data_IF_395724134297
#
_entry.id   IF_395724134297
#
_cell.length_a   1.000
_cell.length_b   1.000
_cell.length_c   1.000
_cell.angle_alpha   90.00
_cell.angle_beta   90.00
_cell.angle_gamma   90.00
#
_symmetry.space_group_name_H-M   'P 1'
#
loop_
_entity.id
_entity.type
_entity.pdbx_description
1 polymer ?
#
# COMPACT_ATOMS: atom_id res chain seq x y z
N UNK A 1 -6.96 -7.52 -9.97
CA UNK A 1 -7.10 -6.50 -10.59
C UNK A 1 -6.32 -6.00 -11.25
N UNK A 2 -6.15 -6.15 -12.54
CA UNK A 2 -4.84 -5.28 -13.25
C UNK A 2 -4.47 -3.54 -12.69
N UNK A 3 -3.55 -3.33 -12.69
CA UNK A 3 -2.31 -2.43 -12.38
C UNK A 3 -2.00 -1.85 -13.81
N UNK A 4 -1.98 -0.84 -14.92
CA UNK A 4 -1.11 -0.56 -15.56
C UNK A 4 -0.13 0.60 -14.93
N UNK A 5 -0.23 1.23 -14.10
CA UNK A 5 0.91 1.95 -13.56
C UNK A 5 2.06 1.49 -12.90
N UNK A 6 1.52 0.38 -11.82
CA UNK A 6 2.00 -0.66 -11.33
C UNK A 6 2.94 -1.58 -12.20
N UNK A 7 2.33 -1.65 -12.73
CA UNK A 7 3.21 -2.74 -14.29
C UNK A 7 4.02 -2.17 -14.60
N UNK A 8 3.85 -1.14 -16.04
CA UNK A 8 4.60 0.18 -16.14
C UNK A 8 5.87 0.74 -15.46
N UNK A 9 5.56 0.98 -14.21
CA UNK A 9 6.90 1.53 -13.15
C UNK A 9 7.84 0.30 -12.98
N UNK A 10 7.17 -0.79 -12.61
CA UNK A 10 8.07 -1.75 -12.45
C UNK A 10 8.96 -2.26 -13.86
N UNK A 11 8.55 -2.52 -14.53
CA UNK A 11 8.94 -3.06 -16.11
C UNK A 11 10.02 -2.12 -16.58
N UNK A 12 9.67 -0.74 -16.45
CA UNK A 12 10.96 0.17 -16.98
C UNK A 12 11.61 0.80 -15.73
N UNK A 13 11.36 0.68 -14.72
CA UNK A 13 12.38 0.98 -13.89
C UNK A 13 13.38 0.01 -13.70
N UNK A 14 12.95 -1.72 -13.30
CA UNK A 14 13.66 -2.85 -14.01
C UNK A 14 14.73 -2.69 -14.93
N UNK A 15 13.91 -2.22 -16.01
CA UNK A 15 14.74 -2.47 -17.51
C UNK A 15 15.73 -1.12 -17.36
N UNK A 16 15.38 -0.12 -16.94
CA UNK A 16 16.76 1.31 -16.50
C UNK A 16 17.55 0.78 -15.89
N UNK A 17 17.59 0.18 -14.99
CA UNK A 17 18.79 -0.76 -14.30
C UNK A 17 19.73 -1.62 -14.72
N UNK A 18 19.34 -1.86 -15.75
CA UNK A 18 20.00 -3.07 -16.73
C UNK A 18 19.46 -4.58 -16.02
N UNK A 19 18.31 -4.74 -15.67
CA UNK A 19 17.37 -6.03 -15.51
C UNK A 19 16.64 -5.89 -16.36
N UNK A 20 15.82 -7.51 -15.82
CA UNK A 20 14.64 -7.84 -16.86
C UNK A 20 13.70 -8.30 -15.89
N UNK A 21 12.34 -7.39 -16.66
CA UNK A 21 11.08 -7.77 -16.08
C UNK A 21 10.14 -8.66 -16.54
N UNK A 22 9.72 -9.83 -15.93
CA UNK A 22 8.88 -11.05 -16.72
C UNK A 22 7.15 -10.55 -16.09
N UNK A 23 6.20 -10.02 -16.83
CA UNK A 23 5.04 -9.83 -16.58
C UNK A 23 4.35 -11.14 -16.80
N UNK A 24 3.63 -11.86 -15.43
CA UNK A 24 2.78 -12.76 -15.40
C UNK A 24 1.37 -12.26 -14.94
N UNK A 25 -0.12 -12.64 -15.53
CA UNK A 25 -0.99 -12.59 -14.66
C UNK A 25 -0.87 -13.98 -14.30
N UNK A 26 -2.00 -13.82 -13.11
CA UNK A 26 -2.24 -15.27 -12.01
C UNK A 26 -3.07 -16.21 -13.13
N UNK A 27 -3.89 -15.87 -14.39
CA UNK A 27 -5.07 -16.50 -15.06
C UNK A 27 -3.84 -17.60 -16.02
N UNK A 28 -2.53 -16.99 -15.65
CA UNK A 28 -1.63 -17.69 -16.96
C UNK A 28 -0.61 -18.55 -16.50
N UNK A 29 -0.81 -18.84 -14.55
CA UNK A 29 -0.26 -19.03 -13.64
C UNK A 29 -1.50 -21.00 -13.91
N UNK A 30 -0.74 -22.10 -14.17
CA UNK A 30 -1.56 -23.29 -14.26
C UNK A 30 -1.75 -23.50 -12.60
N UNK A 31 -2.02 -22.62 -11.14
CA UNK A 31 -2.45 -22.75 -10.17
C UNK A 31 -3.30 -23.61 -9.94
N UNK A 32 -4.94 -23.47 -10.70
CA UNK A 32 -5.77 -23.84 -10.43
C UNK A 32 -6.11 -25.53 -11.43
N UNK A 33 -4.85 -25.86 -11.78
CA UNK A 33 -5.11 -26.88 -12.65
C UNK A 33 -3.82 -28.30 -12.29
N UNK A 34 -3.01 -28.24 -12.57
CA UNK A 34 -2.32 -29.36 -12.22
C UNK A 34 -1.49 -28.81 -11.30
N UNK A 35 -0.88 -27.51 -11.13
CA UNK A 35 0.20 -27.10 -10.71
C UNK A 35 -0.31 -26.40 -8.77
N UNK A 36 0.17 -27.20 -7.72
CA UNK A 36 0.07 -26.41 -6.81
C UNK A 36 0.51 -25.18 -6.44
N UNK A 37 0.01 -24.13 -5.55
CA UNK A 37 0.26 -22.78 -5.20
C UNK A 37 2.10 -23.04 -4.93
N UNK A 38 2.41 -23.95 -3.90
CA UNK A 38 3.71 -24.16 -3.32
C UNK A 38 4.85 -24.28 -4.71
N UNK A 39 4.27 -25.57 -5.37
CA UNK A 39 5.04 -25.94 -6.46
C UNK A 39 5.36 -24.93 -7.61
N UNK A 40 4.16 -23.51 -7.77
CA UNK A 40 4.65 -22.83 -8.53
C UNK A 40 5.60 -21.74 -8.22
N UNK A 41 5.60 -21.25 -6.57
CA UNK A 41 6.62 -20.64 -6.15
C UNK A 41 7.76 -21.07 -5.89
N UNK A 42 8.34 -22.55 -5.91
CA UNK A 42 9.51 -22.73 -5.93
C UNK A 42 9.99 -23.33 -7.12
N UNK A 43 9.04 -23.54 -7.89
CA UNK A 43 9.38 -22.99 -9.22
C UNK A 43 10.31 -22.03 -10.11
N UNK A 44 9.16 -20.59 -9.40
CA UNK A 44 9.91 -19.39 -9.59
C UNK A 44 11.33 -19.14 -8.98
N UNK A 45 11.99 -19.50 -7.83
CA UNK A 45 13.10 -19.63 -7.31
C UNK A 45 14.23 -20.00 -8.37
N UNK A 46 13.76 -20.99 -9.11
CA UNK A 46 14.95 -21.52 -9.93
C UNK A 46 15.17 -20.66 -11.05
N UNK A 47 14.15 -19.43 -11.52
CA UNK A 47 14.41 -18.44 -12.40
C UNK A 47 14.70 -16.76 -12.44
N UNK A 48 13.64 -16.64 -11.27
CA UNK A 48 13.62 -15.20 -10.80
C UNK A 48 14.87 -14.81 -9.79
N UNK A 49 15.41 -13.49 -9.50
CA UNK A 49 16.75 -13.07 -8.58
C UNK A 49 14.73 -12.12 -7.52
N UNK A 50 14.17 -12.10 -7.84
CA UNK A 50 13.10 -11.13 -7.22
C UNK A 50 11.86 -11.18 -7.59
N UNK A 51 10.68 -11.07 -6.65
CA UNK A 51 9.24 -11.28 -7.01
C UNK A 51 8.64 -9.65 -6.86
N UNK A 52 7.63 -8.79 -7.70
CA UNK A 52 6.92 -8.21 -7.54
C UNK A 52 5.20 -8.64 -7.55
N UNK A 53 4.76 -8.53 -6.42
CA UNK A 53 3.85 -9.67 -6.17
C UNK A 53 2.46 -8.39 -5.64
N UNK A 54 1.18 -8.42 -6.59
CA UNK A 54 0.70 -7.83 -6.31
C UNK A 54 -0.76 -8.38 -6.42
N UNK A 55 -1.57 -8.44 -5.21
CA UNK A 55 -2.80 -9.57 -4.80
C UNK A 55 -3.89 -8.37 -4.10
N UNK A 56 -5.08 -9.15 -4.43
CA UNK A 56 -6.19 -8.66 -2.95
C UNK A 56 -6.26 -9.27 -2.32
N UNK A 57 -5.32 -10.16 -2.07
CA UNK A 57 -5.12 -11.08 -0.39
C UNK A 57 -4.22 -11.02 -0.01
N UNK A 58 -3.54 -10.07 1.63
CA UNK A 58 -2.56 -10.28 1.86
C UNK A 58 -1.92 -11.42 2.41
N UNK A 59 -2.57 -12.90 2.63
CA UNK A 59 -2.73 -14.09 3.36
C UNK A 59 -1.49 -14.64 2.10
N UNK A 60 -2.56 -14.64 1.11
CA UNK A 60 -1.43 -15.00 -0.14
C UNK A 60 0.01 -14.48 -0.49
N UNK A 61 0.05 -13.32 -0.22
CA UNK A 61 1.47 -12.44 -0.19
C UNK A 61 2.51 -13.10 0.72
N UNK A 62 1.82 -13.49 2.28
CA UNK A 62 2.34 -14.06 3.64
C UNK A 62 2.44 -15.86 3.13
N UNK A 63 1.73 -16.50 2.68
CA UNK A 63 1.82 -17.87 2.19
C UNK A 63 2.85 -18.15 1.06
N UNK A 64 3.43 -17.08 0.25
CA UNK A 64 4.16 -16.85 -1.54
C UNK A 64 5.50 -16.57 -0.59
N UNK A 65 5.60 -16.29 0.33
CA UNK A 65 7.13 -15.95 1.10
C UNK A 65 7.77 -16.75 2.06
N UNK A 66 6.61 -18.12 2.23
CA UNK A 66 6.81 -18.88 2.49
C UNK A 66 7.95 -20.33 2.00
N UNK A 67 7.52 -20.17 0.60
CA UNK A 67 7.82 -20.96 -0.56
C UNK A 67 9.20 -19.94 -1.51
N UNK A 68 8.57 -18.82 -1.47
CA UNK A 68 9.76 -17.67 -2.39
C UNK A 68 10.80 -16.92 -1.46
N UNK A 69 12.35 -17.97 -1.70
CA UNK A 69 13.31 -17.10 -0.71
C UNK A 69 13.79 -16.29 -1.10
N UNK A 70 14.25 -15.69 -2.29
CA UNK A 70 14.31 -14.15 -2.56
C UNK A 70 13.41 -13.10 -2.50
N UNK A 71 13.70 -11.92 -2.39
CA UNK A 71 12.83 -10.98 -2.21
C UNK A 71 11.45 -11.07 -2.61
N UNK A 72 10.76 -10.70 -1.92
CA UNK A 72 9.08 -10.24 -2.51
C UNK A 72 9.06 -8.75 -2.39
N UNK A 73 8.47 -8.42 -3.09
CA UNK A 73 7.93 -6.84 -3.12
C UNK A 73 6.51 -7.16 -3.30
N UNK A 74 5.99 -6.54 -1.95
CA UNK A 74 4.37 -6.37 -1.83
C UNK A 74 3.99 -4.99 -3.06
N UNK A 75 3.61 -5.13 -3.91
CA UNK A 75 3.00 -4.58 -4.80
C UNK A 75 1.95 -3.39 -4.59
N UNK A 76 1.11 -4.11 -3.67
CA UNK A 76 -0.51 -4.03 -3.32
C UNK A 76 -0.99 -5.30 -2.75
N UNK A 77 -1.74 -4.96 -1.38
CA UNK A 77 -2.77 -6.02 -0.92
C UNK A 77 -3.69 -5.27 -0.68
N UNK A 78 -4.83 -6.09 0.12
CA UNK A 78 -6.07 -5.35 0.00
C UNK A 78 -5.52 -5.06 1.84
N UNK A 79 -4.48 -5.11 2.47
CA UNK A 79 -3.90 -4.36 3.83
C UNK A 79 -3.28 -3.57 3.61
N UNK A 80 -2.43 -3.27 2.65
CA UNK A 80 -1.42 -2.34 2.21
C UNK A 80 -0.32 -1.94 1.23
N UNK A 81 -0.17 -0.83 1.02
CA UNK A 81 0.23 -0.36 -0.33
C UNK A 81 1.47 0.12 -0.48
N UNK A 82 2.69 -0.62 0.30
CA UNK A 82 3.54 0.20 0.70
C UNK A 82 4.61 1.17 -0.82
N UNK A 83 4.32 0.40 -1.50
CA UNK A 83 5.18 0.90 -2.76
C UNK A 83 4.63 2.71 -3.14
N UNK A 84 3.03 2.79 -2.70
CA UNK A 84 2.32 3.56 -2.97
C UNK A 84 3.33 4.92 -2.40
N UNK A 85 3.12 4.54 -0.72
CA UNK A 85 3.98 5.36 0.40
C UNK A 85 5.11 5.66 0.11
N UNK A 86 6.57 4.96 -0.50
CA UNK A 86 7.31 5.52 -0.61
C UNK A 86 7.32 5.66 -1.42
N UNK A 87 6.43 6.20 -2.90
CA UNK A 87 6.66 7.55 -3.73
C UNK A 87 5.76 8.55 -3.25
N UNK A 88 4.89 8.58 -2.06
CA UNK A 88 4.58 9.25 -1.25
C UNK A 88 5.52 10.34 -0.49
N UNK A 89 5.98 9.61 -0.01
CA UNK A 89 7.39 9.88 1.01
C UNK A 89 8.94 10.78 0.06
N UNK A 90 8.75 10.34 -1.20
CA UNK A 90 10.04 10.30 -1.65
C UNK A 90 9.48 12.39 -2.21
N UNK A 91 8.38 12.34 -2.74
CA UNK A 91 7.63 13.09 -3.26
C UNK A 91 7.70 14.34 -2.07
N UNK A 92 7.37 14.00 -0.67
CA UNK A 92 7.64 15.04 0.37
C UNK A 92 8.85 15.59 0.37
N UNK A 93 9.23 14.53 0.29
CA UNK A 93 11.42 14.42 0.62
C UNK A 93 11.81 15.43 -0.08
N UNK A 94 11.47 15.82 -1.86
CA UNK A 94 11.86 16.14 -2.39
C UNK A 94 11.06 17.62 -2.67
N UNK A 95 9.56 18.08 -2.14
CA UNK A 95 9.28 19.10 -2.00
C UNK A 95 10.04 19.65 -0.42
N UNK A 96 9.55 19.32 0.16
CA UNK A 96 10.17 20.32 1.70
C UNK A 96 11.78 19.62 1.98
N UNK A 97 12.31 18.98 1.31
CA UNK A 97 13.84 18.41 1.74
C UNK A 97 13.72 17.89 2.40
N UNK A 98 13.16 17.21 3.09
CA UNK A 98 12.96 16.31 4.69
C UNK A 98 11.62 15.49 4.80
N UNK A 99 11.37 14.79 5.39
CA UNK A 99 10.29 14.28 5.84
C UNK A 99 9.43 14.66 7.52
N UNK A 100 10.69 15.90 7.89
CA UNK A 100 10.34 16.67 8.99
C UNK A 100 8.93 17.01 8.92
N UNK A 101 7.68 16.49 8.31
CA UNK A 101 5.96 17.56 8.05
C UNK A 101 4.90 16.52 8.82
N UNK A 102 4.10 17.55 9.22
CA UNK A 102 2.55 16.97 9.44
C UNK A 102 1.76 16.55 8.37
N UNK A 103 1.64 15.30 7.81
CA UNK A 103 0.42 14.78 7.00
C UNK A 103 -0.90 14.85 7.76
N UNK A 104 -1.77 15.46 7.30
CA UNK A 104 -3.19 15.05 7.72
C UNK A 104 -3.81 13.99 6.40
N UNK A 105 -4.69 13.14 6.97
CA UNK A 105 -5.03 12.04 5.74
C UNK A 105 -6.23 12.23 6.21
N UNK A 106 -7.24 12.70 5.17
CA UNK A 106 -8.95 12.88 5.30
C UNK A 106 -9.50 11.65 4.47
N UNK A 107 -10.31 10.75 4.76
CA UNK A 107 -11.17 9.68 4.30
C UNK A 107 -10.82 8.65 5.11
N UNK A 108 -11.26 7.40 4.48
CA UNK A 108 -11.56 5.90 4.78
C UNK A 108 -10.24 5.58 5.24
N UNK A 109 -10.17 4.95 6.26
CA UNK A 109 -9.04 4.17 6.62
C UNK A 109 -8.41 2.92 5.60
N UNK A 110 -8.00 2.64 4.31
CA UNK A 110 -7.98 1.82 3.64
C UNK A 110 -6.58 1.50 3.62
N UNK A 111 -5.64 0.61 2.57
CA UNK A 111 -4.93 -0.24 2.58
C UNK A 111 -3.54 0.64 2.63
N UNK A 112 -3.76 2.08 1.52
CA UNK A 112 -3.05 3.27 1.42
C UNK A 112 -2.90 4.21 2.96
N UNK A 113 -3.74 4.47 3.58
CA UNK A 113 -3.69 4.84 5.06
C UNK A 113 -3.24 4.12 5.57
N UNK A 114 -3.37 2.88 6.01
CA UNK A 114 -2.64 2.08 6.59
C UNK A 114 -1.03 2.15 6.20
N UNK A 115 -0.99 2.10 5.36
CA UNK A 115 0.53 1.88 4.72
C UNK A 115 1.21 3.04 5.29
N UNK A 116 0.38 4.24 5.13
CA UNK A 116 0.65 5.51 5.76
C UNK A 116 0.92 5.70 7.40
N UNK A 117 -0.09 4.93 8.21
CA UNK A 117 0.50 4.70 9.66
C UNK A 117 1.90 4.05 9.79
N UNK A 118 1.87 3.09 8.84
CA UNK A 118 3.33 1.96 9.48
C UNK A 118 4.21 2.79 8.90
N UNK A 119 4.22 3.81 7.99
CA UNK A 119 5.31 5.01 7.89
C UNK A 119 5.75 5.68 9.05
N UNK A 120 4.59 6.10 9.19
CA UNK A 120 4.76 7.16 10.28
C UNK A 120 5.32 7.17 11.83
N UNK A 121 4.57 5.50 11.49
CA UNK A 121 5.63 4.58 12.92
C UNK A 121 7.39 4.04 12.75
N UNK A 122 7.43 4.10 11.81
CA UNK A 122 9.00 3.95 10.92
C UNK A 122 9.81 5.33 11.09
N UNK A 123 9.16 6.25 10.66
CA UNK A 123 9.54 7.47 10.25
C UNK A 123 9.24 8.56 11.53
N UNK A 124 9.87 8.49 12.46
CA UNK A 124 9.39 9.13 14.20
C UNK A 124 9.30 11.12 13.43
N UNK A 125 10.21 11.40 12.82
CA UNK A 125 10.06 12.70 12.25
C UNK A 125 8.37 13.28 11.48
N UNK A 126 7.96 12.24 10.71
CA UNK A 126 6.52 12.82 10.18
C UNK A 126 5.36 12.47 11.17
N UNK A 127 5.02 13.60 11.54
CA UNK A 127 3.54 14.21 12.08
C UNK A 127 2.74 13.54 11.49
N UNK A 128 1.95 12.40 12.25
CA UNK A 128 0.83 11.99 11.03
C UNK A 128 -0.88 12.33 12.34
N UNK A 129 -1.76 13.29 11.26
CA UNK A 129 -3.23 13.21 11.56
C UNK A 129 -4.00 12.30 11.06
N UNK A 130 -5.07 11.09 11.44
CA UNK A 130 -5.84 10.81 10.61
C UNK A 130 -7.51 10.94 10.73
N UNK A 131 -7.68 11.72 10.03
CA UNK A 131 -9.35 12.11 10.14
C UNK A 131 -10.13 11.09 9.39
N UNK A 132 -11.19 10.79 10.07
CA UNK A 132 -11.85 9.72 9.46
C UNK A 132 -13.25 9.42 10.16
N UNK A 133 -14.38 8.68 9.61
CA UNK A 133 -15.78 9.26 10.35
C UNK A 133 -15.26 7.69 11.25
N UNK A 134 -16.33 8.42 12.88
CA UNK A 134 -15.84 7.66 13.83
C UNK A 134 -16.04 6.34 14.18
N UNK A 135 -17.40 5.84 13.33
CA UNK A 135 -17.54 4.44 13.28
C UNK A 135 -16.50 3.63 12.44
N UNK A 136 -15.59 4.20 11.76
CA UNK A 136 -14.26 3.80 11.20
C UNK A 136 -13.40 3.98 11.89
N UNK A 137 -12.91 5.14 12.82
CA UNK A 137 -11.87 5.18 14.07
C UNK A 137 -12.08 4.09 14.55
N UNK A 138 -13.24 3.71 15.73
CA UNK A 138 -13.09 3.09 16.63
C UNK A 138 -12.97 1.67 16.16
N UNK A 139 -13.22 0.62 14.62
CA UNK A 139 -13.41 -0.32 14.83
C UNK A 139 -11.48 -0.59 14.42
N UNK A 140 -10.64 0.36 14.57
CA UNK A 140 -9.29 -0.29 14.62
C UNK A 140 -8.50 0.16 15.85
N UNK A 141 -7.86 -1.19 16.17
CA UNK A 141 -6.69 -1.20 17.32
C UNK A 141 -5.60 -0.27 17.09
N UNK A 142 -5.79 0.83 17.26
CA UNK A 142 -4.50 1.89 17.05
C UNK A 142 -3.34 1.75 18.17
N UNK A 143 -2.18 0.82 17.37
CA UNK A 143 -0.83 0.86 18.59
C UNK A 143 -0.37 2.39 18.07
N UNK A 144 -0.69 3.31 18.03
CA UNK A 144 0.02 5.16 18.09
C UNK A 144 1.39 5.20 18.94
N UNK A 145 2.35 5.77 17.87
CA UNK A 145 3.19 6.29 18.44
C UNK A 145 2.76 8.10 18.72
N UNK A 146 3.79 8.73 19.67
CA UNK A 146 3.59 10.22 20.22
C UNK A 146 3.41 10.98 19.14
N UNK A 147 3.94 10.64 17.46
CA UNK A 147 3.35 11.68 16.03
C UNK A 147 2.64 11.05 15.38
N UNK A 148 1.30 10.35 16.16
CA UNK A 148 0.17 9.65 15.48
C UNK A 148 -0.74 10.22 15.77
N UNK A 149 -1.93 11.02 15.59
CA UNK A 149 -2.95 11.47 16.25
C UNK A 149 -4.44 10.39 14.92
N UNK A 150 -5.48 10.16 15.63
CA UNK A 150 -6.30 9.60 14.71
C UNK A 150 -7.86 10.78 15.49
N UNK A 151 -8.35 10.93 14.73
CA UNK A 151 -9.38 11.94 15.20
C UNK A 151 -10.58 11.40 14.42
N UNK A 152 -11.90 12.15 14.45
CA UNK A 152 -13.18 11.76 13.90
C UNK A 152 -13.48 13.10 13.23
N UNK A 153 -12.94 14.34 13.85
CA UNK A 153 -13.98 15.66 13.40
C UNK A 153 -12.72 16.62 13.20
N UNK A 154 -12.57 16.82 12.08
CA UNK A 154 -11.45 18.27 11.64
C UNK A 154 -11.63 19.11 11.63
N UNK A 155 -12.54 19.78 12.88
CA UNK A 155 -12.81 20.83 13.59
C UNK A 155 -11.50 21.00 15.04
N UNK A 156 -11.51 19.66 15.42
CA UNK A 156 -10.05 19.34 16.13
C UNK A 156 -8.82 19.35 15.78
N UNK A 157 -8.27 19.67 15.02
CA UNK A 157 -7.25 19.79 13.49
C UNK A 157 -6.60 21.30 13.84
N UNK A 158 -5.11 21.84 14.01
CA UNK A 158 -4.87 22.76 14.04
C UNK A 158 -4.47 22.68 12.24
N UNK A 159 -4.97 22.86 11.46
CA UNK A 159 -4.76 22.88 10.41
C UNK A 159 -3.41 24.19 9.73
N UNK A 160 -3.23 25.04 10.18
CA UNK A 160 -2.40 26.01 10.33
C UNK A 160 -0.90 25.08 10.62
N UNK A 161 -0.76 23.91 11.00
CA UNK A 161 0.37 23.05 11.28
C UNK A 161 0.73 22.20 9.92
N UNK A 162 -0.34 22.54 9.59
CA UNK A 162 -0.18 21.29 8.36
C UNK A 162 -0.08 21.65 7.01
N UNK A 163 1.00 20.24 6.88
CA UNK A 163 2.17 20.61 5.20
C UNK A 163 1.46 20.22 4.30
N UNK A 164 1.32 18.93 4.30
CA UNK A 164 0.38 18.29 3.06
C UNK A 164 -1.18 17.53 3.66
N UNK A 165 -1.91 17.21 2.49
CA UNK A 165 -3.26 16.82 2.96
C UNK A 165 -2.87 15.82 2.11
N UNK A 166 -3.34 14.46 2.07
CA UNK A 166 -3.88 12.74 1.57
C UNK A 166 -4.52 12.56 1.67
N UNK A 167 -5.56 11.75 0.28
CA UNK A 167 -6.54 11.37 0.15
C UNK A 167 -6.59 10.49 -0.38
N UNK A 168 -7.52 9.50 -0.40
CA UNK A 168 -7.71 8.17 -1.64
C UNK A 168 -9.18 8.26 -1.84
N UNK A 169 -9.46 7.28 -3.01
CA UNK A 169 -11.00 7.21 -3.43
C UNK A 169 -11.94 7.12 -2.24
N UNK A 170 -12.98 7.70 -2.45
CA UNK A 170 -14.13 6.93 -1.05
C UNK A 170 -15.03 5.69 -1.35
N UNK A 171 -14.98 5.06 -2.52
CA UNK A 171 -15.34 3.96 -2.52
C UNK A 171 -14.16 2.93 -2.95
N UNK A 172 -13.84 2.00 -1.82
CA UNK A 172 -13.30 0.68 -2.25
C UNK A 172 -13.49 -0.08 -3.07
N UNK A 173 -12.54 -0.19 -3.82
CA UNK A 173 -12.53 -0.80 -5.28
C UNK A 173 -12.72 -2.65 -5.43
N UNK A 174 -13.82 -2.85 -4.08
CA UNK A 174 -14.44 -4.39 -3.91
C UNK A 174 -15.47 -3.93 -3.45
N UNK A 175 -16.40 -2.96 -2.92
CA UNK A 175 -17.71 -3.05 -3.04
C UNK A 175 -18.61 -2.02 -4.57
N UNK A 176 -18.97 -3.36 -5.32
CA UNK A 176 -20.03 -3.15 -6.08
C UNK A 176 -20.84 -1.86 -5.94
N UNK A 177 -21.08 -1.10 -6.39
CA UNK A 177 -21.36 -0.24 -6.71
C UNK A 177 -23.16 0.22 -6.08
N UNK A 178 -22.60 0.64 -4.92
CA UNK A 178 -23.97 0.80 -4.17
C UNK A 178 -24.17 2.23 -4.02
N UNK A 179 -24.76 2.91 -5.42
CA UNK A 179 -25.29 4.15 -5.77
C UNK A 179 -25.44 5.36 -5.00
N UNK A 180 -25.69 4.51 -3.57
CA UNK A 180 -26.38 5.01 -2.33
C UNK A 180 -25.38 6.21 -1.29
N UNK A 181 -24.14 6.11 -1.52
CA UNK A 181 -23.43 6.56 -0.59
C UNK A 181 -23.14 8.24 -1.34
N UNK A 182 -23.41 8.76 -2.26
CA UNK A 182 -23.27 10.05 -2.56
C UNK A 182 -24.94 10.71 -2.24
N UNK A 183 -24.99 11.35 -1.28
CA UNK A 183 -26.21 12.78 -0.57
C UNK A 183 -25.69 12.97 0.44
#
# INVERSE_FOLDING_TARGET
KYSTRTRLSFAVGISSLGGKAINIIFQELNISGYETFEDTFLAMNCYLDGLVYRTNNHKKLIQASKFFEKPIINALSDISHPCQILGDLLTLKENFGSLNCHILWIGDVNNVCFSLFEAAKLFEEIRLTICSPEQIVSSFNWKMNSNIEVVSNLNNIDLSSVNCVMTDVFILMNEEDSEDKIS
#
